data_IF_519358145939
#
_entry.id   IF_519358145939
#
_cell.length_a   1.000
_cell.length_b   1.000
_cell.length_c   1.000
_cell.angle_alpha   90.00
_cell.angle_beta   90.00
_cell.angle_gamma   90.00
#
_symmetry.space_group_name_H-M   'P 1'
#
loop_
_entity.id
_entity.type
_entity.pdbx_description
1 polymer ?
#
# COMPACT_ATOMS: atom_id res chain seq x y z
N UNK A 1 -1.02 25.68 -19.50
CA UNK A 1 -2.75 25.56 -20.06
C UNK A 1 -2.66 24.41 -19.55
N UNK A 2 -3.52 24.19 -18.29
CA UNK A 2 -4.38 22.57 -17.87
C UNK A 2 -5.09 22.23 -18.74
N UNK A 3 -5.11 20.42 -19.18
CA UNK A 3 -6.52 20.09 -19.52
C UNK A 3 -7.17 19.75 -19.08
N UNK A 4 -8.59 20.04 -19.33
CA UNK A 4 -9.92 19.55 -18.82
C UNK A 4 -9.75 18.24 -19.27
N UNK A 5 -10.69 17.33 -18.37
CA UNK A 5 -10.89 15.79 -18.56
C UNK A 5 -11.60 15.58 -19.83
N UNK A 6 -11.67 16.51 -20.74
CA UNK A 6 -12.19 16.02 -22.25
C UNK A 6 -11.44 15.26 -22.54
N UNK A 7 -11.12 14.02 -22.83
CA UNK A 7 -9.97 12.88 -23.65
C UNK A 7 -8.72 12.25 -22.69
N UNK A 8 -9.41 11.80 -21.29
CA UNK A 8 -8.35 11.35 -20.49
C UNK A 8 -8.49 9.81 -20.61
N UNK A 9 -7.33 9.19 -21.10
CA UNK A 9 -7.57 8.07 -21.03
C UNK A 9 -7.06 6.94 -19.57
N UNK A 10 -8.06 5.67 -19.55
CA UNK A 10 -7.39 5.17 -18.32
C UNK A 10 -6.05 4.56 -18.29
N UNK A 11 -5.45 4.55 -17.38
CA UNK A 11 -3.69 4.14 -16.88
C UNK A 11 -2.65 5.88 -17.28
N UNK A 12 -3.61 6.88 -17.98
CA UNK A 12 -2.56 7.96 -17.29
C UNK A 12 -2.54 8.47 -15.74
N UNK A 13 -1.08 8.58 -15.66
CA UNK A 13 -1.06 9.05 -14.61
C UNK A 13 -0.92 10.93 -14.00
N UNK A 14 -1.84 11.32 -13.23
CA UNK A 14 -1.83 12.85 -13.59
C UNK A 14 -1.39 13.58 -12.01
N UNK A 15 -1.59 14.58 -12.13
CA UNK A 15 -1.45 15.83 -10.69
C UNK A 15 -2.32 16.82 -10.99
N UNK A 16 -3.01 17.45 -10.00
CA UNK A 16 -3.51 18.78 -10.07
C UNK A 16 -2.72 19.96 -10.48
N UNK A 17 -3.18 20.81 -10.93
CA UNK A 17 -2.15 22.19 -11.24
C UNK A 17 -1.93 23.27 -10.27
N UNK A 18 -2.86 22.77 -9.02
CA UNK A 18 -3.20 23.88 -8.34
C UNK A 18 -2.46 22.96 -6.60
N UNK A 19 -1.66 21.76 -6.86
CA UNK A 19 -1.97 20.44 -5.84
C UNK A 19 -0.99 19.52 -6.43
N UNK A 20 0.68 19.75 -6.67
CA UNK A 20 1.24 18.61 -7.20
C UNK A 20 1.65 17.82 -6.74
N UNK A 21 1.53 17.60 -5.08
CA UNK A 21 1.65 16.70 -4.26
C UNK A 21 0.73 15.44 -3.96
N UNK A 22 -0.35 15.98 -4.75
CA UNK A 22 -1.43 14.81 -5.30
C UNK A 22 -1.14 14.37 -6.75
N UNK A 23 -0.77 13.02 -6.73
CA UNK A 23 -0.37 12.44 -8.20
C UNK A 23 -1.50 11.18 -7.76
N UNK A 24 -1.98 11.17 -9.05
CA UNK A 24 -3.15 10.09 -9.19
C UNK A 24 -3.27 9.41 -10.57
N UNK A 25 -3.47 7.99 -10.47
CA UNK A 25 -4.42 7.42 -11.75
C UNK A 25 -5.55 7.39 -12.32
N UNK A 26 -5.44 7.36 -13.39
CA UNK A 26 -7.20 7.05 -13.99
C UNK A 26 -6.95 5.42 -14.11
N UNK A 27 -8.31 5.55 -13.92
CA UNK A 27 -8.77 3.57 -13.55
C UNK A 27 -10.00 3.66 -15.00
N UNK A 28 -10.78 4.26 -14.72
CA UNK A 28 -12.15 4.59 -15.84
C UNK A 28 -12.80 5.70 -15.85
N UNK A 29 -13.36 6.02 -17.33
CA UNK A 29 -14.44 6.89 -17.04
C UNK A 29 -15.67 6.31 -16.89
N UNK A 30 -16.80 6.90 -16.42
CA UNK A 30 -17.80 6.37 -16.19
C UNK A 30 -18.81 6.44 -17.81
N UNK A 31 -19.72 6.51 -18.00
CA UNK A 31 -21.11 6.44 -19.11
C UNK A 31 -21.11 7.71 -18.98
N UNK A 32 -21.10 8.50 -17.90
CA UNK A 32 -21.81 10.02 -18.31
C UNK A 32 -20.70 11.02 -18.66
N UNK A 33 -18.78 10.19 -18.62
CA UNK A 33 -17.59 10.78 -18.93
C UNK A 33 -16.81 11.36 -17.98
N UNK A 34 -17.66 10.80 -16.72
CA UNK A 34 -16.37 11.23 -15.78
C UNK A 34 -15.45 10.27 -15.17
N UNK A 35 -14.17 10.81 -15.23
CA UNK A 35 -13.13 10.23 -14.63
C UNK A 35 -13.04 9.99 -13.30
N UNK A 36 -13.12 8.48 -13.03
CA UNK A 36 -12.75 7.96 -11.65
C UNK A 36 -10.68 7.64 -11.46
N UNK A 37 -10.14 8.22 -10.46
CA UNK A 37 -9.28 7.80 -10.01
C UNK A 37 -8.89 7.14 -8.96
N UNK A 38 -7.69 6.57 -8.30
CA UNK A 38 -6.75 6.65 -7.41
C UNK A 38 -6.11 6.94 -7.27
N UNK A 39 -5.93 8.36 -5.82
CA UNK A 39 -5.38 8.81 -5.44
C UNK A 39 -4.07 8.34 -4.94
N UNK A 40 -3.19 9.24 -4.81
CA UNK A 40 -1.99 8.93 -3.91
C UNK A 40 -1.63 10.66 -3.51
N UNK A 41 -1.48 10.33 -1.92
CA UNK A 41 -1.31 11.74 -1.70
C UNK A 41 -0.02 11.16 -0.76
N UNK A 42 0.98 12.24 -0.25
CA UNK A 42 1.59 12.46 0.90
C UNK A 42 0.67 12.94 1.76
N UNK A 43 0.43 12.11 2.75
CA UNK A 43 0.19 12.33 4.40
C UNK A 43 1.37 13.07 4.89
N UNK A 44 0.88 14.21 5.48
CA UNK A 44 1.64 15.14 6.44
C UNK A 44 2.03 14.05 7.66
N UNK A 45 3.15 13.40 8.13
CA UNK A 45 3.07 13.00 9.17
C UNK A 45 3.34 13.90 10.69
N UNK A 46 1.98 13.87 11.53
CA UNK A 46 2.11 14.86 12.39
C UNK A 46 3.03 14.43 13.39
N UNK A 47 4.29 14.69 13.41
CA UNK A 47 5.07 14.10 14.56
C UNK A 47 5.37 15.64 15.53
N UNK A 48 5.36 15.56 16.70
CA UNK A 48 4.91 16.22 17.73
C UNK A 48 6.09 17.38 17.47
N UNK A 49 6.92 17.13 16.61
CA UNK A 49 8.11 17.99 16.17
C UNK A 49 8.50 18.58 15.50
N UNK A 50 8.16 20.43 15.48
CA UNK A 50 8.12 21.38 14.80
C UNK A 50 9.20 20.98 12.84
N UNK A 51 8.77 20.36 11.89
CA UNK A 51 9.01 20.13 10.79
C UNK A 51 9.62 18.55 10.37
N UNK A 52 8.25 17.59 10.46
CA UNK A 52 8.80 16.62 9.51
C UNK A 52 9.29 16.41 8.10
N UNK A 53 10.47 15.64 7.93
CA UNK A 53 11.12 15.17 6.73
C UNK A 53 10.61 13.95 6.07
N UNK A 54 9.43 13.54 6.42
CA UNK A 54 8.37 12.22 6.28
C UNK A 54 7.10 12.39 5.87
N UNK A 55 7.16 12.52 4.17
CA UNK A 55 5.20 12.50 4.03
C UNK A 55 5.36 11.14 4.09
N UNK A 56 4.27 9.81 4.46
CA UNK A 56 3.76 9.13 4.06
C UNK A 56 2.73 8.92 2.55
N UNK A 57 3.07 7.98 2.22
CA UNK A 57 2.82 8.11 0.91
C UNK A 57 1.43 7.17 1.21
N UNK A 58 0.46 7.70 0.66
CA UNK A 58 -0.84 6.49 0.67
C UNK A 58 -1.93 6.80 -0.42
N UNK A 59 -2.55 5.31 -1.16
CA UNK A 59 -2.97 5.56 -2.27
C UNK A 59 -4.49 4.78 -1.49
N UNK A 60 -5.66 5.28 -2.20
CA UNK A 60 -7.04 5.36 -2.04
C UNK A 60 -7.07 3.48 -1.77
N UNK A 61 -7.98 3.14 -1.43
CA UNK A 61 -8.59 1.75 -1.74
C UNK A 61 -9.54 1.63 -3.19
N UNK A 62 -10.43 2.69 -2.98
CA UNK A 62 -10.99 2.74 -3.78
C UNK A 62 -11.23 3.57 -4.79
N UNK A 63 -11.32 3.49 -6.10
CA UNK A 63 -11.33 5.15 -7.37
C UNK A 63 -12.18 5.98 -6.99
N UNK A 64 -12.03 7.17 -6.49
CA UNK A 64 -13.07 8.55 -6.52
C UNK A 64 -12.68 9.37 -7.61
N UNK A 65 -14.44 9.70 -8.08
CA UNK A 65 -14.99 10.44 -8.73
C UNK A 65 -13.76 11.90 -9.05
N UNK A 66 -13.54 12.73 -9.85
CA UNK A 66 -12.72 13.50 -10.14
C UNK A 66 -13.55 14.39 -11.02
N UNK A 67 -13.72 15.47 -9.86
CA UNK A 67 -15.17 16.22 -10.74
C UNK A 67 -14.68 17.15 -11.86
N UNK A 68 -15.71 17.58 -12.68
CA UNK A 68 -14.80 18.65 -14.15
C UNK A 68 -14.40 19.82 -13.54
N UNK A 69 -14.67 20.41 -12.92
CA UNK A 69 -14.11 21.51 -12.63
C UNK A 69 -12.77 21.98 -12.29
N UNK A 70 -11.70 20.49 -11.82
CA UNK A 70 -10.78 20.19 -11.33
C UNK A 70 -9.77 20.42 -12.68
N UNK A 71 -8.66 21.26 -12.90
CA UNK A 71 -7.47 21.10 -13.85
C UNK A 71 -6.31 20.36 -13.64
N UNK A 72 -6.19 19.09 -14.28
CA UNK A 72 -4.88 18.72 -14.08
C UNK A 72 -4.15 18.63 -15.38
N UNK A 73 -2.67 18.08 -15.26
CA UNK A 73 -1.71 18.15 -16.03
C UNK A 73 -1.14 16.45 -16.21
N UNK A 74 -0.30 15.74 -17.23
CA UNK A 74 0.44 15.12 -16.78
C UNK A 74 1.38 15.19 -15.85
N UNK A 75 1.48 14.22 -15.10
CA UNK A 75 2.35 14.42 -13.80
C UNK A 75 4.15 14.11 -14.34
N UNK A 76 5.07 14.86 -14.06
CA UNK A 76 6.12 14.53 -14.39
C UNK A 76 6.64 12.92 -14.75
N UNK A 77 7.98 13.14 -14.88
CA UNK A 77 8.88 11.53 -14.95
C UNK A 77 8.94 10.93 -13.51
N UNK A 78 9.22 11.88 -12.69
CA UNK A 78 9.69 12.07 -11.64
C UNK A 78 8.52 11.20 -11.04
N UNK A 79 7.82 12.07 -10.60
CA UNK A 79 6.52 11.64 -10.52
C UNK A 79 5.75 10.47 -10.58
N UNK A 80 5.89 9.87 -11.62
CA UNK A 80 5.21 8.74 -12.23
C UNK A 80 6.14 7.78 -11.81
N UNK A 81 7.68 7.98 -11.99
CA UNK A 81 8.45 6.69 -11.13
C UNK A 81 8.30 6.56 -9.49
N UNK A 82 7.95 7.70 -9.16
CA UNK A 82 7.98 7.21 -7.77
C UNK A 82 6.70 6.82 -7.53
N UNK A 83 5.44 6.97 -8.17
CA UNK A 83 4.01 6.38 -8.31
C UNK A 83 4.12 4.78 -8.13
N UNK A 84 4.30 4.82 -9.65
CA UNK A 84 4.41 3.46 -10.18
C UNK A 84 5.23 2.21 -9.08
N UNK A 85 6.51 3.19 -8.09
CA UNK A 85 7.25 2.17 -7.18
C UNK A 85 6.39 1.92 -6.19
N UNK A 86 5.53 2.79 -5.31
CA UNK A 86 4.80 2.57 -4.24
C UNK A 86 3.56 1.80 -4.83
N UNK A 87 2.83 2.04 -6.33
CA UNK A 87 1.71 0.86 -6.69
C UNK A 87 2.35 -0.74 -6.62
N UNK A 88 3.59 -0.84 -6.62
CA UNK A 88 4.06 -1.89 -6.70
C UNK A 88 4.29 -2.55 -5.56
N UNK A 89 4.89 -1.35 -4.44
CA UNK A 89 5.12 -1.95 -3.10
C UNK A 89 3.56 -2.42 -2.78
N UNK A 90 2.61 -1.91 -2.72
CA UNK A 90 1.44 -1.73 -1.92
C UNK A 90 1.05 -3.29 -2.55
N UNK A 91 1.29 -3.38 -4.06
CA UNK A 91 0.81 -5.29 -4.46
C UNK A 91 1.28 -5.97 -3.79
N UNK A 92 2.58 -5.76 -3.54
CA UNK A 92 3.52 -6.92 -3.62
C UNK A 92 3.07 -7.31 -1.96
N UNK A 93 2.95 -6.18 -0.78
CA UNK A 93 2.78 -6.57 0.34
C UNK A 93 0.90 -7.10 0.45
N UNK A 94 -0.04 -6.82 -0.19
CA UNK A 94 -1.36 -7.23 -0.46
C UNK A 94 -0.96 -8.38 -1.22
N UNK A 95 0.02 -9.25 -1.63
CA UNK A 95 -0.09 -10.68 -2.50
C UNK A 95 0.63 -11.09 -1.02
N UNK A 96 1.82 -10.83 -0.48
CA UNK A 96 2.31 -11.58 0.68
C UNK A 96 1.38 -11.77 1.99
N UNK A 97 0.47 -10.51 1.95
CA UNK A 97 -0.54 -10.97 2.78
C UNK A 97 -1.67 -12.48 2.54
N UNK A 98 -1.86 -12.04 1.63
CA UNK A 98 -2.95 -13.72 0.92
C UNK A 98 -2.44 -14.46 0.78
N UNK A 99 -0.52 -14.84 0.54
CA UNK A 99 -0.27 -15.85 0.47
C UNK A 99 0.06 -16.43 2.11
N UNK A 100 0.27 -15.86 2.93
CA UNK A 100 0.67 -16.01 4.39
C UNK A 100 -0.85 -16.97 4.69
N UNK A 101 -2.29 -16.36 4.07
CA UNK A 101 -3.17 -16.84 4.23
C UNK A 101 -3.68 -18.51 3.78
N UNK A 102 -2.92 -18.32 2.32
CA UNK A 102 -3.40 -19.73 1.57
C UNK A 102 -2.11 -20.61 2.14
N UNK A 103 -1.36 -20.26 2.98
CA UNK A 103 -0.23 -21.33 3.25
C UNK A 103 0.96 -21.16 4.19
N UNK A 104 2.32 -21.76 4.13
CA UNK A 104 3.64 -21.32 4.67
C UNK A 104 4.52 -20.42 3.62
N UNK A 105 4.61 -19.44 3.72
CA UNK A 105 5.64 -18.21 3.28
C UNK A 105 7.11 -18.12 3.99
N UNK A 106 8.16 -18.09 3.19
CA UNK A 106 9.69 -17.99 3.50
C UNK A 106 9.49 -16.23 2.92
N UNK A 107 9.86 -15.65 4.19
CA UNK A 107 10.53 -14.58 4.20
C UNK A 107 11.26 -13.78 5.18
N UNK A 108 11.80 -12.59 4.80
CA UNK A 108 13.12 -11.69 5.01
C UNK A 108 12.26 -10.32 5.26
N UNK A 109 12.32 -9.69 6.52
CA UNK A 109 12.24 -8.42 7.48
C UNK A 109 13.19 -7.60 8.29
N UNK A 110 13.14 -6.16 8.01
CA UNK A 110 14.05 -5.57 8.91
C UNK A 110 13.51 -5.32 10.22
N UNK A 111 14.08 -5.55 11.41
CA UNK A 111 13.01 -5.40 12.90
C UNK A 111 13.44 -3.82 13.51
N UNK A 112 13.05 -3.55 14.11
CA UNK A 112 12.95 -2.48 14.47
C UNK A 112 14.36 -1.92 15.06
N UNK A 113 15.53 -2.54 15.75
CA UNK A 113 16.84 -2.25 16.09
C UNK A 113 17.61 -2.64 14.43
N UNK A 114 17.25 -2.82 13.49
CA UNK A 114 18.09 -2.17 12.23
C UNK A 114 18.14 -4.18 11.90
N UNK A 115 18.43 -5.29 12.50
CA UNK A 115 18.46 -6.57 12.19
C UNK A 115 17.62 -7.33 11.18
N UNK A 116 18.35 -7.60 10.28
CA UNK A 116 17.45 -8.67 9.28
C UNK A 116 16.79 -10.11 9.84
N UNK A 117 15.36 -10.21 9.99
CA UNK A 117 15.33 -11.76 10.68
C UNK A 117 14.49 -12.64 9.16
N UNK A 118 14.89 -13.51 9.13
CA UNK A 118 14.69 -14.86 8.66
C UNK A 118 13.50 -14.95 9.18
N UNK A 119 12.48 -15.48 8.41
CA UNK A 119 11.25 -16.16 9.26
C UNK A 119 10.24 -17.10 8.21
N UNK A 120 10.02 -17.97 8.99
CA UNK A 120 8.94 -18.85 8.15
C UNK A 120 7.41 -18.57 8.59
N UNK A 121 6.68 -18.25 8.52
CA UNK A 121 5.06 -17.94 8.84
C UNK A 121 3.84 -18.38 8.15
N UNK A 122 2.65 -17.93 8.61
CA UNK A 122 1.33 -18.30 7.75
C UNK A 122 0.52 -17.53 9.20
N UNK A 123 -0.50 -17.83 8.15
CA UNK A 123 -2.14 -17.03 8.88
C UNK A 123 -2.91 -18.24 8.38
N UNK A 124 -2.47 -19.35 7.60
CA UNK A 124 -3.47 -20.13 7.33
C UNK A 124 -3.67 -21.13 8.85
N UNK A 125 -4.74 -21.47 9.34
CA UNK A 125 -5.41 -22.33 10.55
C UNK A 125 -5.21 -23.60 10.41
N UNK A 126 -5.30 -24.20 9.31
CA UNK A 126 -4.81 -25.51 9.16
C UNK A 126 -3.31 -25.87 9.20
N UNK A 127 -2.52 -25.20 8.74
CA UNK A 127 -1.27 -25.01 8.96
C UNK A 127 -1.07 -24.87 10.00
N UNK A 128 -1.23 -23.54 10.94
CA UNK A 128 -0.56 -23.76 12.27
C UNK A 128 -1.49 -24.32 13.56
N UNK A 129 -2.45 -24.95 13.17
CA UNK A 129 -3.20 -25.36 13.91
C UNK A 129 -4.26 -25.10 15.07
N UNK A 130 -5.60 -25.08 15.20
CA UNK A 130 -6.98 -24.05 15.87
C UNK A 130 -6.56 -23.71 17.01
N UNK A 131 -5.37 -24.56 18.30
CA UNK A 131 -5.01 -23.85 19.42
C UNK A 131 -4.29 -22.68 19.13
N UNK A 132 -3.77 -22.12 18.18
CA UNK A 132 -3.02 -21.54 17.77
C UNK A 132 -3.63 -20.20 17.23
N UNK A 133 -5.10 -20.60 16.47
CA UNK A 133 -6.13 -19.66 16.28
C UNK A 133 -5.64 -18.53 16.92
N UNK A 134 -5.85 -17.23 16.38
CA UNK A 134 -6.10 -15.68 17.02
C UNK A 134 -7.39 -16.31 17.98
N UNK A 135 -7.92 -16.07 19.12
CA UNK A 135 -8.67 -16.04 20.41
C UNK A 135 -9.22 -14.25 20.15
N UNK A 136 -10.25 -14.10 19.52
CA UNK A 136 -10.85 -12.84 20.08
C UNK A 136 -11.06 -12.20 18.71
N UNK A 137 -11.82 -11.07 18.51
CA UNK A 137 -11.58 -10.04 17.74
C UNK A 137 -10.89 -9.19 17.67
N UNK A 138 -10.17 -9.42 16.67
CA UNK A 138 -8.26 -8.59 16.43
C UNK A 138 -9.05 -6.67 16.50
N UNK A 139 -8.19 -6.57 17.72
CA UNK A 139 -7.91 -5.05 17.11
C UNK A 139 -7.64 -5.06 16.15
N UNK A 140 -8.19 -3.72 15.35
CA UNK A 140 -7.57 -3.01 14.08
C UNK A 140 -5.98 -2.81 14.00
N UNK A 141 -5.38 -3.93 13.86
CA UNK A 141 -4.25 -3.68 13.35
C UNK A 141 -3.84 -2.50 12.62
N UNK A 142 -3.44 -1.53 12.92
CA UNK A 142 -2.79 -0.50 11.66
C UNK A 142 -2.52 -1.03 10.42
N UNK A 143 -2.86 -0.88 8.71
CA UNK A 143 -2.90 -1.48 8.00
C UNK A 143 -1.02 -1.50 7.59
N UNK A 144 -0.34 -0.75 7.95
CA UNK A 144 1.40 -0.74 7.99
C UNK A 144 1.43 -2.04 9.40
N UNK A 145 0.92 -2.92 9.75
CA UNK A 145 1.19 -3.79 10.64
C UNK A 145 1.24 -5.38 9.85
N UNK A 146 2.43 -6.21 10.26
CA UNK A 146 1.82 -7.55 9.63
C UNK A 146 2.30 -8.62 10.80
N UNK A 147 0.71 -9.30 10.81
CA UNK A 147 1.18 -10.28 12.21
C UNK A 147 1.62 -11.67 11.17
N UNK A 148 1.87 -12.25 11.63
CA UNK A 148 2.37 -13.80 11.22
C UNK A 148 2.19 -14.70 12.40
N UNK A 149 1.85 -16.36 12.17
CA UNK A 149 2.29 -17.61 13.18
C UNK A 149 3.84 -17.50 12.82
N UNK A 150 4.57 -17.65 13.27
CA UNK A 150 6.03 -18.15 13.11
C UNK A 150 6.57 -19.76 13.32
N UNK A 151 6.39 -20.49 12.52
CA UNK A 151 6.28 -21.67 12.49
C UNK A 151 7.68 -22.65 13.34
N UNK A 152 9.26 -21.41 13.31
CA UNK A 152 10.28 -21.96 13.49
C UNK A 152 10.66 -21.50 15.29
N UNK A 153 9.56 -20.59 15.70
CA UNK A 153 9.10 -20.38 17.20
C UNK A 153 8.07 -20.59 18.14
N UNK A 154 6.83 -21.52 16.93
CA UNK A 154 5.80 -21.73 17.73
C UNK A 154 4.87 -20.35 17.98
N UNK A 155 5.21 -19.48 17.31
CA UNK A 155 4.31 -18.21 18.12
C UNK A 155 4.15 -17.13 17.02
N UNK A 156 3.15 -16.32 17.58
CA UNK A 156 2.54 -14.82 16.96
C UNK A 156 3.88 -14.15 17.55
N UNK A 157 4.43 -13.46 15.88
CA UNK A 157 4.95 -11.88 15.67
C UNK A 157 4.37 -11.12 14.62
N UNK A 158 5.20 -9.64 14.54
CA UNK A 158 4.82 -9.16 13.91
C UNK A 158 5.91 -8.02 13.50
N UNK A 159 5.72 -7.39 12.26
CA UNK A 159 6.87 -6.40 11.74
C UNK A 159 5.91 -5.20 11.14
N UNK A 160 6.61 -4.08 10.72
CA UNK A 160 6.23 -3.43 10.29
C UNK A 160 6.03 -3.73 8.96
N UNK A 161 4.72 -3.46 7.50
CA UNK A 161 4.75 -3.63 6.74
C UNK A 161 5.91 -3.34 5.53
N UNK A 162 6.59 -1.89 5.90
CA UNK A 162 7.32 -1.08 4.92
C UNK A 162 8.64 -1.98 5.37
N UNK A 163 9.11 -3.11 6.28
CA UNK A 163 10.08 -3.46 6.52
C UNK A 163 10.69 -4.93 5.40
N UNK A 164 9.35 -5.05 5.12
CA UNK A 164 9.12 -6.03 4.29
C UNK A 164 10.63 -6.39 3.01
N UNK A 165 11.48 -7.19 3.27
CA UNK A 165 12.74 -7.34 2.43
C UNK A 165 12.35 -7.83 0.76
N UNK A 166 12.14 -9.58 1.03
CA UNK A 166 11.82 -10.37 0.22
C UNK A 166 10.80 -11.30 0.75
N UNK A 167 10.11 -12.01 -0.28
CA UNK A 167 9.21 -12.94 0.07
C UNK A 167 8.98 -14.59 -1.09
N UNK A 168 9.10 -15.41 -0.60
CA UNK A 168 8.76 -16.93 -1.52
C UNK A 168 7.44 -17.73 -0.75
N UNK A 169 6.80 -17.95 -2.09
CA UNK A 169 5.32 -19.47 -1.51
C UNK A 169 6.79 -20.62 -1.76
N UNK A 170 6.13 -21.48 -0.85
CA UNK A 170 6.94 -23.12 -0.84
C UNK A 170 5.61 -23.89 -1.74
#
# INVERSE_FOLDING_TARGET
MGKKFNNIKPGTICTFIHNDAVVFRITHVNESGFPFAMHSYYHYKHTKDLWPNEYEFQIDKKPICIGYTTEYQEATKEQKEIFIKMEQKETNIANFKNALHKGVVEFKYKKKNGEIRSAKGTLNIDVMGEDNAPKGTGYDITDNNIRYYDLNSEGWRSFIADNLIEWSNN
#
